data_IF_033093602198
#
_entry.id   IF_033093602198
#
_cell.length_a   1.000
_cell.length_b   1.000
_cell.length_c   1.000
_cell.angle_alpha   90.00
_cell.angle_beta   90.00
_cell.angle_gamma   90.00
#
_symmetry.space_group_name_H-M   'P 1'
#
loop_
_entity.id
_entity.type
_entity.pdbx_description
1 polymer ?
#
# COMPACT_ATOMS: atom_id res chain seq x y z
N UNK A 1 -10.30 -3.80 -10.04
CA UNK A 1 -11.26 -2.75 -9.71
C UNK A 1 -10.66 -1.72 -10.13
N UNK A 2 -10.86 -0.47 -10.59
CA UNK A 2 -10.63 0.79 -10.98
C UNK A 2 -9.56 1.01 -9.26
N UNK A 3 -8.74 2.23 -9.55
CA UNK A 3 -7.82 2.72 -8.15
C UNK A 3 -8.84 3.59 -7.29
N UNK A 4 -9.83 3.96 -7.99
CA UNK A 4 -10.96 4.89 -6.85
C UNK A 4 -11.22 3.78 -6.50
N UNK A 5 -11.86 2.64 -6.46
CA UNK A 5 -13.02 1.94 -5.93
C UNK A 5 -12.45 0.83 -4.93
N UNK A 6 -10.52 1.09 -5.03
CA UNK A 6 -9.98 -0.03 -4.37
C UNK A 6 -9.73 0.82 -2.94
N UNK A 7 -9.63 2.18 -3.19
CA UNK A 7 -9.86 2.94 -2.04
C UNK A 7 -10.62 3.00 -0.86
N UNK A 8 -12.23 3.19 -1.30
CA UNK A 8 -12.97 2.55 -0.99
C UNK A 8 -12.88 1.08 -0.01
N UNK A 9 -12.75 0.30 -0.80
CA UNK A 9 -12.67 -1.33 -0.03
C UNK A 9 -11.77 -1.57 1.01
N UNK A 10 -10.81 -0.54 0.80
CA UNK A 10 -9.61 -0.84 2.46
C UNK A 10 -9.89 0.14 3.08
N UNK A 11 -10.47 1.27 2.62
CA UNK A 11 -11.74 2.21 3.86
C UNK A 11 -12.68 1.26 4.67
N UNK A 12 -12.69 0.58 3.81
CA UNK A 12 -14.29 0.10 4.49
C UNK A 12 -13.72 -0.99 5.31
N UNK A 13 -12.59 -1.90 5.60
CA UNK A 13 -12.05 -2.57 6.39
C UNK A 13 -11.16 -2.51 7.10
N UNK A 14 -10.46 -0.92 7.38
CA UNK A 14 -9.62 -0.87 8.14
C UNK A 14 -10.39 -0.12 9.07
N UNK A 15 -10.14 -0.71 10.83
CA UNK A 15 -10.64 -0.69 12.25
C UNK A 15 -10.46 1.22 12.64
N UNK A 16 -9.43 1.67 11.81
CA UNK A 16 -8.40 3.17 12.31
C UNK A 16 -7.92 3.17 10.55
N UNK A 17 -8.23 4.67 10.88
CA UNK A 17 -7.33 5.48 9.43
C UNK A 17 -6.40 5.82 9.95
N UNK A 18 -6.12 6.36 10.91
CA UNK A 18 -4.86 6.53 11.99
C UNK A 18 -3.90 5.42 11.75
N UNK A 19 -2.65 5.92 11.27
CA UNK A 19 -1.27 5.11 12.58
C UNK A 19 -1.15 4.28 13.79
N UNK A 20 -1.75 2.80 13.72
CA UNK A 20 -1.56 1.91 15.11
C UNK A 20 0.05 2.18 15.21
N UNK A 21 0.67 2.75 16.56
CA UNK A 21 1.90 2.51 16.69
C UNK A 21 2.39 0.81 16.86
N UNK A 22 3.62 1.03 15.96
CA UNK A 22 4.60 -0.09 15.79
C UNK A 22 4.23 -0.89 14.50
N UNK A 23 2.87 -0.56 13.79
CA UNK A 23 2.90 -1.08 12.44
C UNK A 23 3.23 -0.93 11.47
N UNK A 24 3.80 -1.90 10.62
CA UNK A 24 4.48 -1.72 9.49
C UNK A 24 3.78 -2.47 8.35
N UNK A 25 4.08 -2.10 7.56
CA UNK A 25 3.20 -1.91 5.66
C UNK A 25 4.42 -2.10 4.70
N UNK A 26 4.22 -3.64 4.28
CA UNK A 26 5.38 -3.35 2.87
C UNK A 26 4.81 -3.26 1.63
N UNK A 27 5.42 -3.00 0.94
CA UNK A 27 5.20 -2.70 -0.53
C UNK A 27 6.51 -3.22 -1.65
N UNK A 28 6.19 -3.80 -2.70
CA UNK A 28 7.45 -3.63 -3.34
C UNK A 28 7.10 -2.67 -4.36
N UNK A 29 8.36 -1.38 -4.64
CA UNK A 29 8.63 -0.55 -5.74
C UNK A 29 9.07 -1.21 -7.38
N UNK A 30 7.55 -0.87 -7.69
CA UNK A 30 7.28 -1.21 -9.07
C UNK A 30 8.32 -1.20 -10.21
N UNK A 31 8.96 -0.54 -9.92
CA UNK A 31 9.99 0.17 -11.14
C UNK A 31 11.81 -0.54 -10.99
N UNK A 32 11.80 -0.79 -9.72
CA UNK A 32 13.04 -0.76 -8.81
C UNK A 32 12.75 -2.48 -8.39
N UNK A 33 11.73 -2.97 -8.00
CA UNK A 33 11.96 -4.22 -7.55
C UNK A 33 12.17 -4.55 -5.82
N UNK A 34 12.54 -2.94 -5.33
CA UNK A 34 12.99 -2.91 -3.86
C UNK A 34 11.35 -3.02 -2.53
N UNK A 35 12.18 -4.16 -2.12
CA UNK A 35 10.84 -4.15 -1.01
C UNK A 35 10.95 -2.71 -0.07
N UNK A 36 10.15 -2.02 0.22
CA UNK A 36 10.07 -0.68 1.37
C UNK A 36 9.07 -1.40 2.57
N UNK A 37 9.93 -0.55 3.27
CA UNK A 37 8.50 -0.50 4.50
C UNK A 37 8.15 0.76 4.86
N UNK A 38 6.63 1.03 5.26
CA UNK A 38 6.32 2.35 5.63
C UNK A 38 5.25 1.86 7.17
N UNK A 39 5.23 3.16 7.52
CA UNK A 39 4.96 2.93 9.15
C UNK A 39 4.54 4.49 9.48
N UNK A 40 4.21 5.08 10.21
CA UNK A 40 3.68 6.10 10.70
C UNK A 40 4.62 7.87 10.55
N UNK A 41 6.09 7.59 10.29
CA UNK A 41 6.86 8.62 9.65
C UNK A 41 6.98 8.61 8.67
N UNK A 42 6.62 7.81 7.56
CA UNK A 42 7.18 7.41 6.08
C UNK A 42 6.08 8.63 5.46
N UNK A 43 5.12 9.46 5.93
CA UNK A 43 4.24 10.75 5.08
C UNK A 43 3.39 9.95 4.46
N UNK A 44 3.06 8.46 4.29
CA UNK A 44 1.97 8.25 3.36
C UNK A 44 0.91 7.68 4.28
N UNK A 45 0.00 7.86 3.95
CA UNK A 45 -1.45 7.59 5.15
C UNK A 45 -1.49 6.05 5.06
N UNK A 46 -1.92 5.72 6.13
CA UNK A 46 -2.25 3.89 6.41
C UNK A 46 -3.23 3.58 5.21
N UNK A 47 -4.17 3.80 4.82
CA UNK A 47 -5.34 3.25 3.70
C UNK A 47 -4.38 3.44 2.12
N UNK A 48 -3.61 3.94 1.94
CA UNK A 48 -2.03 4.05 0.48
C UNK A 48 -1.04 2.96 0.99
N UNK A 49 -0.85 2.89 2.32
CA UNK A 49 0.25 1.70 2.23
C UNK A 49 -0.53 0.44 2.35
N UNK A 50 -1.48 0.28 2.98
CA UNK A 50 -2.20 -1.04 2.43
C UNK A 50 -2.53 -1.44 1.49
N UNK A 51 -3.19 -0.24 0.77
CA UNK A 51 -3.31 -0.57 -0.70
C UNK A 51 -2.30 -0.88 -1.59
N UNK A 52 -1.18 -0.47 -1.31
CA UNK A 52 -0.07 -1.20 -2.32
C UNK A 52 0.28 -2.58 -1.94
N UNK A 53 0.50 -2.54 -0.84
CA UNK A 53 0.79 -3.86 -0.02
C UNK A 53 -0.28 -5.17 -0.50
N UNK A 54 -1.03 -4.74 -0.91
CA UNK A 54 -2.28 -5.47 -1.12
C UNK A 54 -2.44 -6.05 -2.72
N UNK A 55 -1.67 -5.31 -3.51
CA UNK A 55 -1.72 -4.96 -4.81
C UNK A 55 -0.92 -6.03 -5.79
N UNK A 56 -2.43 -7.39 -5.62
CA UNK A 56 -1.79 -8.78 -6.10
C UNK A 56 -3.42 -8.94 -7.05
N UNK A 57 -3.33 -9.47 -8.55
CA UNK A 57 -2.64 -9.35 -9.67
C UNK A 57 -3.53 -7.99 -10.07
N UNK A 58 -3.16 -6.92 -10.38
CA UNK A 58 -3.59 -5.95 -10.98
C UNK A 58 -4.43 -4.66 -10.35
N UNK A 59 -4.77 -3.20 -10.51
CA UNK A 59 -3.69 -2.63 -11.42
C UNK A 59 -2.64 -2.19 -10.22
N UNK A 60 -1.03 -1.56 -10.45
CA UNK A 60 -0.56 -1.37 -9.43
C UNK A 60 -0.84 -0.52 -8.87
N UNK A 61 -0.32 -0.26 -8.01
CA UNK A 61 -0.94 0.93 -7.15
C UNK A 61 -0.29 2.15 -7.05
N UNK A 62 -0.77 3.33 -7.24
CA UNK A 62 0.07 4.61 -7.72
C UNK A 62 0.55 5.61 -6.52
N UNK A 63 1.24 5.83 -5.53
CA UNK A 63 1.38 6.57 -4.65
C UNK A 63 2.86 7.44 -4.77
N UNK A 64 2.41 9.03 -4.89
CA UNK A 64 3.16 9.73 -4.92
C UNK A 64 3.88 10.04 -6.55
N UNK A 65 3.40 9.29 -7.56
CA UNK A 65 4.11 9.18 -8.77
C UNK A 65 4.81 7.99 -8.81
N UNK A 66 4.62 7.11 -8.05
CA UNK A 66 5.31 5.12 -8.25
C UNK A 66 4.28 4.44 -7.65
N UNK A 67 4.59 3.25 -9.05
CA UNK A 67 3.87 1.97 -8.86
C UNK A 67 4.32 1.39 -7.86
N UNK A 68 3.50 0.33 -7.03
CA UNK A 68 3.64 -0.90 -6.23
C UNK A 68 3.04 -2.22 -6.25
N UNK A 69 3.60 -3.08 -6.08
CA UNK A 69 3.23 -4.26 -5.51
C UNK A 69 2.79 -4.78 -4.49
N UNK A 70 2.23 -5.82 -4.32
CA UNK A 70 2.03 -6.71 -2.79
C UNK A 70 3.90 -6.89 -2.68
N UNK A 71 4.17 -6.77 -1.29
CA UNK A 71 5.16 -6.83 -0.71
C UNK A 71 5.49 -8.48 -0.40
N UNK A 72 4.00 -9.36 -0.55
CA UNK A 72 4.30 -11.06 0.03
C UNK A 72 4.64 -11.62 -1.11
N UNK A 73 4.55 -10.61 -2.96
CA UNK A 73 5.25 -11.67 -4.21
C UNK A 73 6.39 -11.65 -3.98
N UNK A 74 6.69 -12.75 -3.74
CA UNK A 74 8.05 -13.17 -4.18
C UNK A 74 8.42 -13.00 -5.65
N UNK A 75 9.13 -12.28 -6.17
CA UNK A 75 9.90 -11.89 -7.46
C UNK A 75 10.85 -12.80 -7.43
#
# INVERSE_FOLDING_TARGET
MPIAQRRTAVEGRLVTKDWPLKLQVTAIDADTGKLHVFNEISGISLIDAVSASGAVPWPFMHINGRAWIDGGMVL
#
